data_IF_753867131834
#
_entry.id   IF_753867131834
#
_cell.length_a   1.000
_cell.length_b   1.000
_cell.length_c   1.000
_cell.angle_alpha   90.00
_cell.angle_beta   90.00
_cell.angle_gamma   90.00
#
_symmetry.space_group_name_H-M   'P 1'
#
loop_
_entity.id
_entity.type
_entity.pdbx_description
1 polymer ?
#
# COMPACT_ATOMS: atom_id res chain seq x y z
N UNK A 1 14.45 32.21 -0.03
CA UNK A 1 13.01 32.46 0.37
C UNK A 1 11.77 32.27 -1.15
N UNK A 2 10.78 31.52 -0.31
CA UNK A 2 9.97 31.23 -1.50
C UNK A 2 10.63 29.94 -2.58
N UNK A 3 11.67 29.12 -1.65
CA UNK A 3 11.84 27.32 -2.21
C UNK A 3 10.36 26.66 -2.65
N UNK A 4 9.55 26.89 -1.57
CA UNK A 4 8.27 25.54 -2.29
C UNK A 4 7.70 25.96 -3.56
N UNK A 5 7.49 27.18 -3.89
CA UNK A 5 7.07 27.98 -4.69
C UNK A 5 7.62 27.31 -5.98
N UNK A 6 9.09 27.47 -6.04
CA UNK A 6 10.19 27.54 -7.27
C UNK A 6 10.89 26.23 -7.78
N UNK A 7 10.69 24.99 -6.61
CA UNK A 7 10.30 23.77 -6.80
C UNK A 7 9.82 22.99 -7.46
N UNK A 8 10.24 21.56 -8.20
CA UNK A 8 9.83 20.81 -8.33
C UNK A 8 10.01 19.44 -7.60
N UNK A 9 9.04 18.72 -7.58
CA UNK A 9 10.10 17.40 -6.23
C UNK A 9 9.76 16.17 -7.52
N UNK A 10 10.70 15.65 -8.23
CA UNK A 10 10.33 14.11 -9.02
C UNK A 10 10.99 13.04 -8.23
N UNK A 11 9.88 12.41 -7.17
CA UNK A 11 9.89 11.48 -6.65
C UNK A 11 10.10 10.07 -7.85
N UNK A 12 10.69 9.35 -7.18
CA UNK A 12 11.19 7.65 -8.55
C UNK A 12 11.16 6.54 -7.32
N UNK A 13 9.99 5.90 -7.76
CA UNK A 13 9.92 4.33 -7.12
C UNK A 13 10.88 3.47 -7.73
N UNK A 14 11.31 2.48 -7.26
CA UNK A 14 12.17 1.37 -7.78
C UNK A 14 11.31 -0.06 -7.39
N UNK A 15 11.46 -1.07 -8.67
CA UNK A 15 10.85 -2.04 -8.45
C UNK A 15 11.85 -3.32 -8.22
N UNK A 16 12.85 -3.11 -7.40
CA UNK A 16 13.99 -3.72 -6.97
C UNK A 16 13.17 -4.48 -5.62
N UNK A 17 13.75 -6.24 -5.38
CA UNK A 17 13.42 -6.77 -4.57
C UNK A 17 13.78 -6.14 -3.63
N UNK A 18 13.52 -5.35 -2.42
CA UNK A 18 14.45 -5.36 -1.38
C UNK A 18 13.06 -5.07 0.28
N UNK A 19 13.53 -5.78 1.45
CA UNK A 19 13.07 -5.46 2.44
C UNK A 19 13.99 -4.98 3.66
N UNK A 20 13.08 -4.44 4.82
CA UNK A 20 13.55 -3.38 5.77
C UNK A 20 12.90 -4.12 7.37
N UNK A 21 13.95 -4.52 7.95
CA UNK A 21 13.30 -5.15 8.95
C UNK A 21 13.36 -3.66 10.48
N UNK A 22 11.49 -3.70 10.60
CA UNK A 22 11.55 -2.43 11.65
C UNK A 22 11.62 -3.48 13.17
N UNK A 23 12.26 -2.86 14.14
CA UNK A 23 12.48 -3.74 15.59
C UNK A 23 12.53 -2.40 16.26
N UNK A 24 12.34 -2.82 17.30
CA UNK A 24 12.58 -2.27 18.62
C UNK A 24 13.81 -2.60 19.42
N UNK A 25 14.77 -1.23 19.54
CA UNK A 25 15.57 -1.11 20.42
C UNK A 25 15.82 -0.41 21.87
N UNK A 26 16.19 -0.98 22.50
CA UNK A 26 16.26 -0.56 24.39
C UNK A 26 17.72 0.29 23.80
N UNK A 27 17.33 1.29 24.64
CA UNK A 27 18.73 2.58 25.16
C UNK A 27 18.96 3.29 26.82
N UNK A 28 19.65 3.62 26.81
CA UNK A 28 19.75 4.54 28.48
C UNK A 28 18.31 5.24 28.77
N UNK A 29 17.79 5.95 27.27
CA UNK A 29 16.67 7.12 27.21
C UNK A 29 15.10 6.54 27.40
N UNK A 30 15.42 5.03 27.24
CA UNK A 30 14.09 4.08 27.00
C UNK A 30 14.21 3.50 25.10
N UNK A 31 12.95 3.23 24.99
CA UNK A 31 12.77 2.39 23.77
C UNK A 31 12.44 3.03 22.62
N UNK A 32 13.41 2.55 21.57
CA UNK A 32 12.65 3.82 20.39
C UNK A 32 12.57 2.35 19.17
N UNK A 33 12.01 2.65 18.16
CA UNK A 33 11.89 2.09 16.79
C UNK A 33 12.94 2.39 16.20
N UNK A 34 13.74 1.19 15.51
CA UNK A 34 14.38 1.56 14.11
C UNK A 34 14.68 0.69 13.20
N UNK A 35 15.49 0.59 12.28
CA UNK A 35 15.36 -0.15 10.98
C UNK A 35 16.51 -0.56 10.05
N UNK A 36 16.82 -2.05 10.09
CA UNK A 36 17.89 -2.22 9.14
C UNK A 36 17.77 -3.06 7.84
N UNK A 37 18.35 -3.30 6.89
CA UNK A 37 17.88 -3.65 5.76
C UNK A 37 18.12 -5.57 6.32
N UNK A 38 16.74 -6.40 5.61
CA UNK A 38 16.51 -7.60 5.98
C UNK A 38 16.84 -8.23 4.65
N UNK A 39 16.19 -8.73 3.76
CA UNK A 39 16.67 -9.43 2.65
C UNK A 39 16.75 -8.58 1.40
N UNK A 40 17.45 -9.28 -0.06
CA UNK A 40 17.21 -8.71 -1.04
C UNK A 40 18.09 -7.44 -1.40
N UNK A 41 17.90 -7.19 -2.41
CA UNK A 41 19.63 -6.21 -2.64
C UNK A 41 19.36 -4.81 -1.66
N UNK A 42 20.08 -4.01 -1.68
CA UNK A 42 19.93 -2.53 -0.98
C UNK A 42 19.79 -2.00 -1.84
N UNK A 43 19.12 -1.42 -1.19
CA UNK A 43 18.41 0.06 -1.81
C UNK A 43 19.17 0.96 -3.06
N UNK A 44 19.53 1.11 -3.82
CA UNK A 44 20.16 1.90 -4.73
C UNK A 44 20.51 2.96 -4.20
N UNK A 45 21.78 3.77 -3.95
CA UNK A 45 22.29 5.06 -3.40
C UNK A 45 22.55 5.70 -4.72
N UNK A 46 22.14 5.57 -5.89
CA UNK A 46 22.24 6.12 -7.31
C UNK A 46 21.33 5.70 -8.24
N UNK A 47 20.61 6.26 -8.89
CA UNK A 47 19.57 5.92 -9.48
C UNK A 47 20.16 6.66 -11.23
N UNK A 48 20.71 6.29 -11.83
CA UNK A 48 21.01 7.25 -13.27
C UNK A 48 20.02 7.71 -13.70
N UNK A 49 19.12 6.68 -14.18
CA UNK A 49 17.71 6.99 -14.70
C UNK A 49 17.05 8.09 -14.17
N UNK A 50 16.65 8.01 -12.58
CA UNK A 50 15.72 9.13 -11.89
C UNK A 50 17.25 10.42 -12.44
N UNK A 51 18.03 10.97 -12.11
CA UNK A 51 19.32 11.77 -12.09
C UNK A 51 19.35 12.05 -14.21
N UNK A 52 19.07 11.55 -14.86
CA UNK A 52 18.70 11.78 -15.95
C UNK A 52 17.29 12.26 -16.60
N UNK A 53 16.52 12.08 -16.09
CA UNK A 53 14.84 12.43 -15.75
C UNK A 53 14.67 13.79 -15.19
N UNK A 54 15.55 13.74 -14.17
CA UNK A 54 15.66 15.25 -13.22
C UNK A 54 16.37 16.29 -14.21
N UNK A 55 17.38 16.06 -15.34
CA UNK A 55 18.59 16.67 -15.89
C UNK A 55 17.97 17.29 -17.02
N UNK A 56 17.05 16.28 -17.77
CA UNK A 56 15.85 16.45 -18.41
C UNK A 56 14.94 17.60 -18.72
N UNK A 57 14.50 17.13 -17.01
CA UNK A 57 13.80 18.15 -16.48
C UNK A 57 13.58 19.35 -16.31
N UNK A 58 14.94 19.46 -16.22
CA UNK A 58 15.42 20.87 -15.47
C UNK A 58 15.96 21.69 -16.93
N UNK A 59 16.63 21.09 -17.78
CA UNK A 59 17.18 21.36 -19.41
C UNK A 59 15.26 22.55 -19.94
N UNK A 60 14.48 21.88 -19.85
CA UNK A 60 13.16 22.17 -20.98
C UNK A 60 12.73 23.06 -19.70
N UNK A 61 12.46 23.32 -18.06
CA UNK A 61 11.91 24.23 -17.36
C UNK A 61 12.97 25.49 -17.24
N UNK A 62 13.98 25.34 -17.38
CA UNK A 62 14.97 26.40 -17.43
C UNK A 62 15.61 26.53 -15.72
N UNK A 63 15.22 25.07 -15.14
CA UNK A 63 15.59 24.80 -13.67
C UNK A 63 16.98 24.27 -13.39
N UNK A 64 17.75 24.47 -12.46
CA UNK A 64 19.06 23.36 -11.40
C UNK A 64 18.72 22.23 -11.30
N UNK A 65 18.73 21.22 -12.07
CA UNK A 65 19.51 20.11 -10.92
C UNK A 65 19.43 19.82 -9.61
N UNK A 66 18.76 19.19 -8.66
CA UNK A 66 19.21 19.09 -7.53
C UNK A 66 18.59 17.70 -6.65
N UNK A 67 19.39 17.52 -5.98
CA UNK A 67 19.14 15.89 -4.99
C UNK A 67 18.86 16.08 -3.60
N UNK A 68 18.19 15.05 -3.10
CA UNK A 68 17.91 15.45 -1.65
C UNK A 68 19.01 15.64 -0.71
N UNK A 69 19.04 16.60 -0.16
CA UNK A 69 20.34 16.40 0.84
C UNK A 69 20.39 15.44 1.82
N UNK A 70 19.62 14.74 2.43
CA UNK A 70 19.94 13.60 3.32
C UNK A 70 20.20 12.48 2.19
N UNK A 71 19.99 12.40 0.95
CA UNK A 71 20.38 10.75 0.10
C UNK A 71 21.85 11.17 -0.22
N UNK A 72 22.63 12.78 -0.54
CA UNK A 72 23.92 12.87 -0.74
C UNK A 72 24.65 12.80 0.33
N UNK A 73 24.45 13.33 1.94
CA UNK A 73 24.90 12.94 2.91
C UNK A 73 25.22 12.01 3.76
N UNK A 74 23.95 11.51 3.50
CA UNK A 74 23.70 10.35 4.89
C UNK A 74 23.64 8.59 4.37
N UNK A 75 23.61 8.62 2.53
CA UNK A 75 23.63 7.92 1.91
C UNK A 75 22.57 6.62 2.65
N UNK A 76 21.25 7.39 3.18
CA UNK A 76 20.32 6.74 3.60
C UNK A 76 18.89 7.03 2.64
N UNK A 77 18.73 6.11 1.25
CA UNK A 77 17.40 6.17 0.85
C UNK A 77 16.00 6.49 1.76
N UNK A 78 15.95 7.74 1.11
CA UNK A 78 14.50 8.11 1.90
C UNK A 78 13.30 7.12 0.97
N UNK A 79 12.22 6.07 1.61
CA UNK A 79 11.24 6.04 0.71
C UNK A 79 10.03 6.29 2.04
N UNK A 80 9.34 6.64 1.51
CA UNK A 80 7.94 7.75 1.57
C UNK A 80 6.77 6.24 2.00
N UNK A 81 7.11 4.99 1.21
CA UNK A 81 6.06 3.78 0.98
C UNK A 81 6.87 2.87 1.30
N UNK A 82 6.24 2.90 2.83
CA UNK A 82 6.66 1.10 3.66
C UNK A 82 5.75 0.68 3.13
N UNK A 83 5.91 -0.22 2.32
CA UNK A 83 4.69 -1.29 1.73
C UNK A 83 5.16 -3.18 2.82
N UNK A 84 4.24 -3.43 2.98
CA UNK A 84 3.88 -5.12 3.38
C UNK A 84 3.88 -5.10 5.01
N UNK A 85 4.37 -6.38 5.62
CA UNK A 85 4.29 -6.70 7.13
C UNK A 85 3.82 -7.04 7.09
N UNK A 86 2.49 -7.04 7.11
CA UNK A 86 0.95 -7.71 7.41
C UNK A 86 0.50 -7.80 6.21
N UNK A 87 0.92 -8.75 5.11
CA UNK A 87 0.59 -9.31 3.69
C UNK A 87 -0.59 -9.86 3.84
N UNK A 88 -1.58 -9.52 2.86
CA UNK A 88 -2.38 -11.13 2.01
C UNK A 88 -2.02 -12.01 1.97
N UNK A 89 -2.29 -13.21 2.43
CA UNK A 89 -1.96 -14.34 2.23
C UNK A 89 -2.70 -15.60 1.70
N UNK A 90 -2.90 -16.39 1.65
CA UNK A 90 -3.73 -17.82 1.07
C UNK A 90 -3.61 -18.44 2.41
N UNK A 91 -2.87 -18.27 3.10
CA UNK A 91 -2.25 -19.36 4.74
C UNK A 91 -1.61 -18.37 5.61
N UNK A 92 -1.57 -18.76 7.02
CA UNK A 92 -0.77 -18.15 7.75
C UNK A 92 0.85 -18.10 7.64
N UNK A 93 0.83 -19.26 6.66
CA UNK A 93 2.16 -19.33 6.18
C UNK A 93 2.83 -18.80 5.38
N UNK A 94 1.68 -17.80 4.66
CA UNK A 94 2.09 -17.36 3.48
C UNK A 94 1.80 -15.77 3.74
N UNK A 95 1.20 -15.17 4.98
CA UNK A 95 0.95 -13.71 4.84
C UNK A 95 -0.09 -14.02 6.51
N UNK A 96 -0.23 -12.59 6.49
CA UNK A 96 -0.76 -12.15 8.06
C UNK A 96 -2.35 -12.00 8.01
N UNK A 97 -2.57 -11.48 6.76
CA UNK A 97 -4.51 -11.60 6.65
C UNK A 97 -4.69 -12.11 5.41
N UNK A 98 -5.86 -12.64 5.74
CA UNK A 98 -6.57 -13.76 4.65
C UNK A 98 -7.17 -12.49 3.35
N UNK A 99 -7.38 -12.84 2.59
CA UNK A 99 -7.82 -12.30 0.90
C UNK A 99 -9.09 -11.12 1.64
N UNK A 100 -9.57 -10.83 2.96
CA UNK A 100 -11.06 -10.18 3.44
C UNK A 100 -9.95 -8.75 4.62
N UNK A 101 -8.60 -9.47 4.53
CA UNK A 101 -7.91 -8.55 5.63
C UNK A 101 -8.33 -8.59 7.13
N UNK A 102 -8.37 -10.55 7.05
CA UNK A 102 -8.81 -10.57 8.64
C UNK A 102 -7.22 -11.04 9.12
N UNK A 103 -6.77 -10.95 10.06
CA UNK A 103 -5.35 -11.25 10.96
C UNK A 103 -5.60 -13.10 11.16
N UNK A 104 -5.14 -13.73 10.57
CA UNK A 104 -5.34 -15.27 10.88
C UNK A 104 -4.86 -15.69 12.39
N UNK A 105 -5.73 -16.37 12.77
CA UNK A 105 -6.13 -16.93 14.20
C UNK A 105 -7.00 -15.73 14.77
N UNK A 106 -7.30 -14.15 14.10
CA UNK A 106 -7.88 -13.88 15.32
C UNK A 106 -9.18 -12.63 14.41
N UNK A 107 -9.96 -13.37 14.09
CA UNK A 107 -11.01 -12.93 12.45
C UNK A 107 -11.31 -11.00 12.96
N UNK A 108 -11.51 -10.53 14.46
CA UNK A 108 -12.02 -9.68 14.48
C UNK A 108 -10.91 -8.84 14.70
N UNK A 109 -9.89 -8.98 14.41
CA UNK A 109 -8.80 -8.15 14.01
C UNK A 109 -8.66 -7.67 12.48
N UNK A 110 -8.43 -6.29 12.12
CA UNK A 110 -8.49 -6.44 10.49
C UNK A 110 -7.08 -5.62 10.24
N UNK A 111 -6.24 -5.39 9.23
CA UNK A 111 -5.22 -4.54 8.83
C UNK A 111 -5.98 -3.98 7.23
N UNK A 112 -5.85 -3.00 7.60
CA UNK A 112 -6.54 -2.15 6.46
C UNK A 112 -5.53 -1.33 5.64
N UNK A 113 -3.99 -1.23 5.39
CA UNK A 113 -2.84 -0.24 4.99
C UNK A 113 -2.16 -0.76 3.91
N UNK A 114 -1.36 0.14 3.85
CA UNK A 114 0.02 -0.73 2.86
C UNK A 114 0.81 -1.65 3.38
N UNK A 115 0.52 -1.96 4.58
CA UNK A 115 1.06 -3.29 5.67
C UNK A 115 0.15 -4.75 4.70
N UNK A 116 -0.63 -4.36 4.18
CA UNK A 116 -1.38 -5.95 3.68
C UNK A 116 -0.83 -5.83 1.95
N UNK A 117 -0.16 -5.05 1.88
CA UNK A 117 0.23 -4.74 0.15
C UNK A 117 1.40 -5.92 -0.20
N UNK A 118 1.35 -7.47 -0.77
CA UNK A 118 2.06 -8.14 -0.87
C UNK A 118 3.22 -8.19 -1.41
N UNK A 119 3.13 -7.19 -2.43
CA UNK A 119 4.43 -6.89 -3.28
C UNK A 119 4.86 -5.01 -3.37
N UNK A 120 6.00 -5.13 -4.07
CA UNK A 120 6.35 -3.83 -4.29
C UNK A 120 5.90 -3.10 -5.81
N UNK A 121 5.04 -2.20 -5.99
CA UNK A 121 3.69 -2.09 -7.29
C UNK A 121 5.01 -1.65 -8.26
N UNK A 122 6.38 -0.44 -7.81
CA UNK A 122 7.16 0.22 -8.51
C UNK A 122 6.36 1.54 -9.26
N UNK A 123 5.07 1.96 -8.63
CA UNK A 123 4.46 3.09 -8.80
C UNK A 123 3.77 3.42 -7.34
N UNK A 124 3.32 4.21 -7.22
CA UNK A 124 2.35 4.91 -5.54
C UNK A 124 1.34 4.63 -5.11
N UNK A 125 1.98 3.69 -4.06
CA UNK A 125 0.35 2.76 -4.16
C UNK A 125 -0.65 3.21 -3.51
N UNK A 126 -0.60 5.00 -3.10
CA UNK A 126 -2.19 5.21 -2.66
C UNK A 126 -3.45 4.89 -3.40
N UNK A 127 -3.59 4.41 -4.63
CA UNK A 127 -5.22 4.26 -5.31
C UNK A 127 -4.94 2.34 -4.93
N UNK A 128 -3.92 1.51 -4.89
CA UNK A 128 -3.94 0.33 -4.55
C UNK A 128 -4.05 0.49 -2.92
N UNK A 129 -3.90 0.79 -2.26
CA UNK A 129 -4.48 1.05 -0.79
C UNK A 129 -5.84 0.97 -0.58
N UNK A 130 -6.37 2.37 -1.18
CA UNK A 130 -7.68 2.52 -1.38
C UNK A 130 -8.59 1.52 -2.20
N UNK A 131 -8.45 1.09 -3.10
CA UNK A 131 -9.02 0.22 -3.65
C UNK A 131 -9.02 -1.02 -2.82
N UNK A 132 -8.06 -1.35 -2.05
CA UNK A 132 -7.75 -2.99 -1.21
C UNK A 132 -8.98 -2.69 -0.23
N UNK A 133 -8.50 -1.68 0.44
CA UNK A 133 -9.91 -1.11 1.66
C UNK A 133 -10.74 -0.57 1.12
N UNK A 134 -11.61 0.11 0.30
CA UNK A 134 -12.56 -0.16 -0.40
C UNK A 134 -13.37 -1.39 -0.42
N UNK A 135 -12.28 -2.17 -1.06
CA UNK A 135 -13.15 -3.71 -1.50
C UNK A 135 -13.63 -4.48 0.17
N UNK A 136 -12.11 -4.39 0.80
CA UNK A 136 -12.13 -5.20 2.56
C UNK A 136 -13.57 -4.60 2.88
N UNK A 137 -13.75 -3.15 2.88
CA UNK A 137 -15.26 -3.04 3.35
C UNK A 137 -16.30 -2.76 3.05
N UNK A 138 -16.27 -3.03 2.12
CA UNK A 138 -17.63 -3.42 0.99
C UNK A 138 -18.24 -4.88 1.43
N UNK A 139 -17.12 -5.90 1.46
CA UNK A 139 -17.09 -7.33 2.14
C UNK A 139 -17.69 -7.29 3.89
N UNK A 140 -17.77 -6.19 4.27
CA UNK A 140 -17.80 -5.95 5.62
C UNK A 140 -19.42 -6.67 6.01
N UNK A 141 -19.84 -7.16 7.26
CA UNK A 141 -21.03 -7.02 7.39
C UNK A 141 -21.88 -5.51 7.95
N UNK A 142 -23.09 -5.71 8.02
CA UNK A 142 -23.85 -4.49 9.27
C UNK A 142 -23.69 -5.11 10.05
N UNK A 143 -23.79 -4.14 10.85
CA UNK A 143 -23.91 -4.86 12.51
C UNK A 143 -25.17 -5.27 12.59
N UNK A 144 -25.04 -6.44 13.59
CA UNK A 144 -26.33 -7.75 13.68
C UNK A 144 -26.43 -8.44 12.67
N UNK A 145 -26.18 -8.32 11.14
CA UNK A 145 -26.41 -9.23 10.40
C UNK A 145 -25.08 -10.33 10.41
N UNK A 146 -25.63 -11.54 9.70
CA UNK A 146 -24.69 -12.31 9.46
C UNK A 146 -23.47 -12.13 8.62
N UNK A 147 -22.12 -12.65 9.16
CA UNK A 147 -20.71 -12.61 7.96
C UNK A 147 -21.03 -13.17 6.99
N UNK A 148 -21.08 -12.30 5.87
CA UNK A 148 -21.40 -13.10 4.32
C UNK A 148 -19.83 -14.02 3.90
N UNK A 149 -18.80 -13.54 4.75
CA UNK A 149 -17.42 -13.60 4.17
C UNK A 149 -16.92 -15.35 4.87
N UNK A 150 -16.85 -16.50 3.68
CA UNK A 150 -16.34 -17.64 4.80
C UNK A 150 -15.32 -17.30 5.69
N UNK A 151 -15.55 -18.29 6.27
CA UNK A 151 -14.51 -18.60 7.57
C UNK A 151 -12.88 -18.77 7.00
N UNK A 152 -12.18 -18.63 8.14
CA UNK A 152 -10.51 -18.87 7.43
C UNK A 152 -10.16 -20.18 6.61
N UNK A 153 -11.07 -21.17 7.45
CA UNK A 153 -10.72 -22.23 6.75
C UNK A 153 -10.44 -22.92 5.32
N UNK A 154 -12.09 -21.92 4.90
CA UNK A 154 -12.78 -22.38 4.14
C UNK A 154 -12.19 -21.96 2.51
N UNK A 155 -11.36 -20.97 2.35
CA UNK A 155 -10.51 -20.21 1.41
C UNK A 155 -11.24 -19.37 0.89
N UNK A 156 -10.43 -18.78 -0.30
CA UNK A 156 -10.87 -17.12 -0.88
C UNK A 156 -12.36 -17.47 -1.46
N UNK A 157 -13.30 -17.05 -1.30
CA UNK A 157 -14.54 -17.01 -2.31
C UNK A 157 -14.68 -15.73 -2.91
N UNK A 158 -14.91 -15.43 -3.93
CA UNK A 158 -15.97 -13.74 -4.33
C UNK A 158 -17.07 -13.98 -4.08
N UNK A 159 -17.77 -12.96 -3.18
CA UNK A 159 -18.73 -12.34 -2.68
C UNK A 159 -19.43 -11.09 -2.92
N UNK A 160 -21.16 -10.73 -3.21
CA UNK A 160 -21.07 -9.88 -3.26
C UNK A 160 -20.87 -8.57 -1.88
N UNK A 161 -20.84 -7.39 -2.67
CA UNK A 161 -20.47 -6.39 -1.55
C UNK A 161 -21.95 -6.27 -0.96
N UNK A 162 -21.77 -6.06 0.55
CA UNK A 162 -22.47 -5.49 1.17
C UNK A 162 -23.19 -4.33 1.67
N UNK A 163 -24.34 -3.75 1.04
CA UNK A 163 -25.10 -2.23 1.53
C UNK A 163 -25.32 -2.11 2.80
N UNK A 164 -24.88 -0.75 3.21
CA UNK A 164 -25.12 -0.07 4.43
C UNK A 164 -26.40 -0.49 4.63
N UNK A 165 -26.87 -0.59 5.90
CA UNK A 165 -28.25 -0.33 6.59
C UNK A 165 -28.54 1.30 6.19
N UNK A 166 -27.71 2.14 6.78
CA UNK A 166 -27.82 3.35 6.89
C UNK A 166 -26.26 4.29 6.38
N UNK A 167 -26.63 4.87 4.88
CA UNK A 167 -25.14 4.66 4.16
C UNK A 167 -24.53 6.27 4.60
N UNK A 168 -23.23 6.55 4.33
CA UNK A 168 -22.97 7.80 4.86
C UNK A 168 -23.19 9.00 4.12
N UNK A 169 -23.45 8.69 2.48
CA UNK A 169 -23.78 9.28 1.51
C UNK A 169 -25.06 9.20 1.44
N UNK A 170 -26.05 9.75 1.40
CA UNK A 170 -27.71 9.55 1.28
C UNK A 170 -27.47 8.93 -0.96
N UNK A 171 -29.06 8.49 -0.46
CA UNK A 171 -29.11 7.61 -2.31
C UNK A 171 -29.45 9.03 -2.64
N UNK A 172 -29.05 9.30 -4.34
CA UNK A 172 -29.41 10.26 -5.03
C UNK A 172 -28.34 11.35 -5.11
N UNK A 173 -27.43 11.11 -3.90
CA UNK A 173 -25.90 12.13 -3.86
C UNK A 173 -25.28 12.23 -4.86
N UNK A 174 -24.45 13.48 -5.51
CA UNK A 174 -23.34 12.85 -6.37
C UNK A 174 -21.76 12.13 -5.75
N UNK A 175 -21.82 11.67 -4.65
CA UNK A 175 -21.03 10.99 -3.92
C UNK A 175 -21.39 9.43 -3.43
N UNK A 176 -22.89 9.59 -3.95
CA UNK A 176 -23.54 7.69 -3.18
C UNK A 176 -22.30 7.09 -3.91
N UNK A 177 -22.62 5.52 -2.84
CA UNK A 177 -21.60 4.51 -2.92
C UNK A 177 -22.87 3.57 -4.04
N UNK A 178 -22.44 3.18 -4.90
CA UNK A 178 -22.71 2.56 -6.83
C UNK A 178 -21.63 0.83 -6.51
N UNK A 179 -22.45 0.41 -6.10
CA UNK A 179 -21.10 -1.10 -6.93
C UNK A 179 -21.82 -1.16 -8.37
N UNK A 180 -21.02 -1.52 -9.36
CA UNK A 180 -21.53 -1.80 -10.79
C UNK A 180 -21.90 -2.88 -10.34
N UNK A 181 -23.02 -2.76 -11.19
CA UNK A 181 -24.01 -4.43 -11.91
C UNK A 181 -22.85 -5.38 -11.77
N UNK A 182 -23.25 -6.61 -11.01
CA UNK A 182 -22.63 -7.72 -10.56
C UNK A 182 -22.52 -8.56 -12.69
N UNK A 183 -21.74 -8.10 -13.54
CA UNK A 183 -21.93 -8.45 -14.52
C UNK A 183 -20.85 -10.11 -14.38
N UNK A 184 -21.62 -10.79 -14.22
CA UNK A 184 -21.00 -12.07 -14.28
C UNK A 184 -19.96 -12.37 -15.20
N UNK A 185 -18.24 -11.86 -15.20
CA UNK A 185 -17.60 -12.10 -15.61
C UNK A 185 -17.55 -14.03 -15.86
N UNK A 186 -18.03 -14.24 -17.06
CA UNK A 186 -17.97 -15.50 -17.68
C UNK A 186 -16.54 -15.68 -17.61
N UNK A 187 -15.57 -16.69 -17.26
CA UNK A 187 -14.57 -17.54 -17.19
C UNK A 187 -13.65 -17.21 -18.31
N UNK A 188 -13.44 -16.03 -18.48
CA UNK A 188 -12.70 -16.18 -19.81
C UNK A 188 -11.77 -17.14 -20.26
N UNK A 189 -12.12 -17.78 -21.36
CA UNK A 189 -11.28 -18.74 -21.97
C UNK A 189 -10.05 -17.75 -22.10
N UNK A 190 -8.58 -18.64 -21.11
CA UNK A 190 -7.15 -18.39 -21.50
C UNK A 190 -7.13 -19.10 -23.17
N UNK A 191 -6.93 -18.41 -24.23
CA UNK A 191 -5.65 -18.40 -25.06
C UNK A 191 -4.28 -18.30 -24.69
#
# INVERSE_FOLDING_TARGET
RRWSERTVILLVMQSIDNSLRVFRKKGIFGTRLTSAHDTGRPSPRHLPIANEAARSAATHMGGTPGSSLNEVLLDIPLTAHILGGACVGASPDTGVVDAYHRVFGHPDLHVVDGASVAANLGVNPSLTITAMAERAMSLWPNNGDPDPRPTQTEGYRQIDPTLPHSPAVPQGAPAELRFPPTGGLEPGTRE
#
